data_IF_498454363156
#
_entry.id   IF_498454363156
#
_cell.length_a   1.000
_cell.length_b   1.000
_cell.length_c   1.000
_cell.angle_alpha   90.00
_cell.angle_beta   90.00
_cell.angle_gamma   90.00
#
_symmetry.space_group_name_H-M   'P 1'
#
loop_
_entity.id
_entity.type
_entity.pdbx_description
1 polymer ?
#
# COMPACT_ATOMS: atom_id res chain seq x y z
N UNK A 1 8.94 -3.46 -6.47
CA UNK A 1 8.59 -1.90 -6.41
C UNK A 1 7.08 -2.19 -6.26
N UNK A 2 6.67 -0.80 -5.32
CA UNK A 2 5.45 -0.55 -5.38
C UNK A 2 5.04 0.41 -6.17
N UNK A 3 3.63 -0.04 -7.16
CA UNK A 3 3.04 1.27 -7.88
C UNK A 3 2.69 1.79 -7.00
N UNK A 4 3.36 2.92 -7.11
CA UNK A 4 2.95 3.97 -5.74
C UNK A 4 1.75 5.19 -6.48
N UNK A 5 1.46 5.40 -7.46
CA UNK A 5 0.28 6.33 -7.87
C UNK A 5 -0.49 5.65 -7.84
N UNK A 6 -0.85 3.65 -7.86
CA UNK A 6 -2.10 3.29 -7.82
C UNK A 6 -2.31 2.86 -6.31
N UNK A 7 -1.00 2.67 -5.19
CA UNK A 7 -1.60 2.68 -4.29
C UNK A 7 -2.13 3.94 -3.48
N UNK A 8 -1.54 4.95 -4.07
CA UNK A 8 -2.06 6.61 -3.15
C UNK A 8 -3.76 7.11 -3.78
N UNK A 9 -3.95 6.29 -5.12
CA UNK A 9 -4.91 6.55 -5.62
C UNK A 9 -6.20 5.48 -4.30
N UNK A 10 -5.60 4.24 -4.70
CA UNK A 10 -6.72 4.09 -3.44
C UNK A 10 -6.89 3.77 -2.16
N UNK A 11 -5.76 4.57 -1.61
CA UNK A 11 -5.68 5.35 -0.23
C UNK A 11 -7.29 6.67 -0.46
N UNK A 12 -6.82 7.24 -1.54
CA UNK A 12 -7.41 8.20 -1.97
C UNK A 12 -9.26 7.97 -2.46
N UNK A 13 -9.18 6.80 -2.85
CA UNK A 13 -10.61 6.51 -3.31
C UNK A 13 -11.27 5.62 -2.11
N UNK A 14 -10.68 5.41 -1.18
CA UNK A 14 -11.21 5.05 0.15
C UNK A 14 -11.94 5.72 1.43
N UNK A 15 -11.31 7.17 0.92
CA UNK A 15 -11.49 8.18 1.77
C UNK A 15 -10.76 8.13 3.18
N UNK A 16 -9.89 7.83 3.34
CA UNK A 16 -8.71 7.04 4.75
C UNK A 16 -7.86 8.15 4.01
N UNK A 17 -7.22 8.75 5.07
CA UNK A 17 -5.93 9.43 5.18
C UNK A 17 -4.99 8.67 5.09
N UNK A 18 -3.79 8.91 4.35
CA UNK A 18 -2.17 8.14 4.56
C UNK A 18 -1.68 7.96 5.92
N UNK A 19 -2.24 9.17 6.60
CA UNK A 19 -1.88 8.80 8.17
C UNK A 19 -2.92 7.70 8.84
N UNK A 20 -4.04 7.85 8.62
CA UNK A 20 -4.54 6.67 8.88
C UNK A 20 -4.39 5.44 8.71
N UNK A 21 -4.61 5.36 7.64
CA UNK A 21 -3.59 3.71 6.66
C UNK A 21 -2.22 3.48 7.62
N UNK A 22 -1.34 4.32 8.16
CA UNK A 22 -0.10 4.19 8.16
C UNK A 22 -0.41 3.37 9.92
N UNK A 23 -1.16 3.92 10.71
CA UNK A 23 -1.13 3.76 11.43
C UNK A 23 -1.66 2.32 12.12
N UNK A 24 -3.14 2.06 10.97
CA UNK A 24 -3.90 0.83 10.83
C UNK A 24 -2.43 -0.21 10.74
N UNK A 25 -1.62 0.06 10.21
CA UNK A 25 -0.58 -1.51 9.43
C UNK A 25 0.43 -1.21 10.22
N UNK A 26 0.34 -0.35 11.45
CA UNK A 26 1.20 -0.23 12.40
C UNK A 26 2.74 0.55 12.18
N UNK A 27 2.74 1.42 11.01
CA UNK A 27 3.84 2.35 10.71
C UNK A 27 3.02 3.89 11.18
N UNK A 28 4.21 4.60 11.37
CA UNK A 28 4.70 5.98 11.21
C UNK A 28 4.21 6.81 9.98
N UNK A 29 3.70 7.86 9.75
CA UNK A 29 3.32 8.46 8.56
C UNK A 29 4.48 8.63 7.72
N UNK A 30 5.67 8.87 8.37
CA UNK A 30 6.92 9.05 7.58
C UNK A 30 7.30 7.36 7.08
N UNK A 31 7.91 6.53 8.21
CA UNK A 31 7.71 5.50 7.76
C UNK A 31 6.85 5.12 6.41
N UNK A 32 5.63 4.91 6.46
CA UNK A 32 4.94 4.45 5.23
C UNK A 32 5.57 5.51 4.26
N UNK A 33 5.26 7.10 4.08
CA UNK A 33 5.90 7.58 3.07
C UNK A 33 6.81 7.67 2.14
N UNK A 34 7.77 6.32 3.11
CA UNK A 34 9.41 6.13 2.12
C UNK A 34 8.74 5.00 1.52
N UNK A 35 7.62 3.93 2.38
CA UNK A 35 7.85 2.22 1.86
C UNK A 35 6.75 2.80 0.18
N UNK A 36 5.97 3.83 0.08
CA UNK A 36 4.81 4.14 -1.03
C UNK A 36 6.31 4.97 -2.14
N UNK A 37 6.85 5.78 -1.72
CA UNK A 37 7.55 6.16 -2.76
C UNK A 37 8.95 5.53 -3.22
N UNK A 38 9.14 4.26 -2.53
CA UNK A 38 9.89 3.12 -2.80
C UNK A 38 11.76 3.14 -2.49
N UNK A 39 11.34 4.14 -1.20
CA UNK A 39 12.55 3.82 -0.67
C UNK A 39 13.08 2.97 0.19
N UNK A 40 11.92 1.96 0.89
CA UNK A 40 12.09 1.38 2.12
C UNK A 40 10.85 0.49 0.91
N UNK A 41 11.11 -0.92 1.16
CA UNK A 41 10.48 -1.75 0.63
C UNK A 41 9.04 -2.57 2.10
N UNK A 42 7.93 -2.91 1.16
CA UNK A 42 7.00 -3.55 2.49
C UNK A 42 7.33 -4.40 3.06
N UNK A 43 7.27 -5.07 3.71
CA UNK A 43 6.88 -6.45 4.71
C UNK A 43 5.69 -7.05 4.10
N UNK A 44 5.61 -8.33 4.03
CA UNK A 44 4.77 -9.31 3.89
C UNK A 44 3.62 -9.18 4.26
N UNK A 45 3.88 -8.85 6.00
CA UNK A 45 2.67 -8.51 6.73
C UNK A 45 2.31 -7.24 6.67
N UNK A 46 2.97 -6.10 6.27
CA UNK A 46 2.17 -5.34 5.86
C UNK A 46 1.40 -5.12 4.54
N UNK A 47 1.51 -5.46 3.83
CA UNK A 47 1.04 -5.72 2.38
C UNK A 47 -0.46 -6.84 2.88
N UNK A 48 0.04 -7.35 3.51
CA UNK A 48 -1.89 -8.05 3.83
C UNK A 48 -2.52 -7.12 4.74
N UNK A 49 -2.16 -6.44 5.72
CA UNK A 49 -2.82 -5.70 6.03
C UNK A 49 -2.97 -4.20 5.37
N UNK A 50 -2.25 -4.13 4.58
CA UNK A 50 -3.26 -2.83 3.50
C UNK A 50 -4.59 -3.15 2.83
N UNK A 51 -3.97 -4.68 2.44
CA UNK A 51 -4.90 -5.41 1.42
C UNK A 51 -6.30 -5.58 1.99
N UNK A 52 -6.20 -5.55 3.53
CA UNK A 52 -7.33 -5.72 4.53
C UNK A 52 -7.96 -4.56 4.85
N UNK A 53 -6.99 -3.56 5.20
CA UNK A 53 -7.67 -1.76 5.60
C UNK A 53 -8.13 -1.44 4.16
N UNK A 54 -7.92 -1.48 2.88
CA UNK A 54 -8.01 -1.15 1.66
C UNK A 54 -9.20 -1.61 1.02
N UNK A 55 -9.36 -2.83 1.51
CA UNK A 55 -10.31 -3.59 1.16
C UNK A 55 -10.37 -4.34 -0.70
N UNK A 56 -8.33 -4.28 -0.92
CA UNK A 56 -8.20 -4.79 -2.06
C UNK A 56 -8.46 -6.18 -2.64
N UNK A 57 -8.67 -6.54 -3.48
CA UNK A 57 -8.33 -7.57 -4.56
C UNK A 57 -7.12 -8.06 -4.40
N UNK A 58 -7.19 -9.16 -5.02
CA UNK A 58 -5.94 -10.19 -5.27
C UNK A 58 -5.23 -9.30 -6.48
N UNK A 59 -5.84 -9.04 -7.05
CA UNK A 59 -5.45 -8.86 -8.60
C UNK A 59 -5.46 -7.16 -8.16
N UNK A 60 -5.84 -6.44 -7.35
CA UNK A 60 -4.91 -5.16 -6.77
C UNK A 60 -4.00 -4.76 -6.37
N UNK A 61 -4.01 -5.64 -5.48
CA UNK A 61 -2.84 -6.15 -4.61
C UNK A 61 -1.61 -6.60 -5.30
N UNK A 62 -1.76 -7.50 -6.56
CA UNK A 62 -0.83 -7.96 -7.02
C UNK A 62 -0.22 -6.84 -7.82
N UNK A 63 -1.22 -5.89 -8.41
CA UNK A 63 -1.04 -4.74 -9.12
C UNK A 63 -0.26 -3.70 -9.03
N UNK A 64 -0.62 -3.16 -7.38
CA UNK A 64 0.09 -2.04 -6.29
C UNK A 64 1.33 -2.93 -6.33
N UNK A 65 1.59 -4.17 -5.58
CA UNK A 65 2.96 -4.48 -5.05
C UNK A 65 3.70 -5.47 -5.35
N UNK A 66 3.18 -6.01 -6.30
CA UNK A 66 4.05 -7.48 -7.43
C UNK A 66 4.33 -7.34 -9.05
N UNK A 67 3.68 -5.89 -9.53
CA UNK A 67 3.99 -5.48 -10.77
C UNK A 67 2.82 -6.35 -11.39
N UNK A 68 1.73 -5.14 -12.02
CA UNK A 68 1.05 -5.87 -13.13
C UNK A 68 1.81 -6.47 -14.22
N UNK A 69 1.19 -7.75 -14.45
CA UNK A 69 1.94 -8.28 -15.96
C UNK A 69 2.97 -8.89 -15.91
N UNK A 70 3.52 -9.28 -14.67
CA UNK A 70 4.20 -10.07 -14.38
C UNK A 70 3.94 -11.68 -14.31
N UNK A 71 4.36 -12.27 -14.95
CA UNK A 71 3.35 -13.85 -15.29
C UNK A 71 4.21 -14.56 -14.24
#
# INVERSE_FOLDING_TARGET
MVNSNMLKKKIDDSGMKIKYVAVQIGLTPAGFYKKINNESEFKVSEVVAITRVLGLSSNERDEIFFGSGVA
#
